data_IF_636723148802
#
_entry.id   IF_636723148802
#
_cell.length_a   1.000
_cell.length_b   1.000
_cell.length_c   1.000
_cell.angle_alpha   90.00
_cell.angle_beta   90.00
_cell.angle_gamma   90.00
#
_symmetry.space_group_name_H-M   'P 1'
#
loop_
_entity.id
_entity.type
_entity.pdbx_description
1 polymer ?
#
# COMPACT_ATOMS: atom_id res chain seq x y z
N UNK A 1 -2.14 -19.74 53.48
CA UNK A 1 -0.98 -20.26 52.60
C UNK A 1 -1.52 -20.93 51.48
N UNK A 2 -1.90 -22.10 51.55
CA UNK A 2 -2.50 -23.12 50.48
C UNK A 2 -3.59 -22.58 49.45
N UNK A 3 -4.30 -21.75 49.97
CA UNK A 3 -5.65 -21.15 49.23
C UNK A 3 -4.81 -20.25 47.81
N UNK A 4 -4.11 -19.60 48.41
CA UNK A 4 -3.27 -18.17 47.98
C UNK A 4 -2.84 -18.76 46.54
N UNK A 5 -1.62 -20.15 47.20
CA UNK A 5 -1.05 -20.72 45.85
C UNK A 5 -2.13 -21.57 44.63
N UNK A 6 -3.28 -21.99 45.07
CA UNK A 6 -4.09 -22.46 44.45
C UNK A 6 -4.75 -21.35 43.61
N UNK A 7 -4.99 -20.51 43.96
CA UNK A 7 -5.49 -18.78 43.41
C UNK A 7 -4.32 -18.15 42.06
N UNK A 8 -2.90 -18.53 42.52
CA UNK A 8 -1.95 -17.23 41.85
C UNK A 8 -1.64 -19.10 40.33
N UNK A 9 -2.25 -20.17 40.84
CA UNK A 9 -1.80 -21.16 39.76
C UNK A 9 -3.02 -21.17 38.69
N UNK A 10 -3.71 -20.99 39.39
CA UNK A 10 -5.13 -20.81 38.15
C UNK A 10 -4.90 -19.62 37.14
N UNK A 11 -4.65 -18.54 37.74
CA UNK A 11 -5.17 -16.96 36.98
C UNK A 11 -3.50 -17.53 36.18
N UNK A 12 -2.42 -17.91 36.42
CA UNK A 12 -1.15 -17.98 35.52
C UNK A 12 -2.05 -18.97 34.71
N UNK A 13 -2.28 -20.05 34.87
CA UNK A 13 -3.06 -20.87 33.44
C UNK A 13 -4.23 -20.08 32.83
N UNK A 14 -4.91 -19.08 33.03
CA UNK A 14 -5.86 -18.41 32.57
C UNK A 14 -5.14 -17.38 31.49
N UNK A 15 -4.19 -16.89 32.11
CA UNK A 15 -3.18 -15.42 31.54
C UNK A 15 -2.56 -15.97 30.36
N UNK A 16 -1.88 -17.83 30.61
CA UNK A 16 -1.46 -18.19 29.56
C UNK A 16 -2.28 -18.85 28.29
N UNK A 17 -3.34 -19.39 28.61
CA UNK A 17 -4.63 -20.13 27.89
C UNK A 17 -4.86 -18.58 26.81
N UNK A 18 -5.02 -17.48 27.35
CA UNK A 18 -4.99 -16.15 26.89
C UNK A 18 -4.51 -15.30 25.73
N UNK A 19 -3.01 -15.45 26.10
CA UNK A 19 -2.07 -15.30 25.53
C UNK A 19 -2.09 -16.41 24.01
N UNK A 20 -1.88 -17.68 24.62
CA UNK A 20 -2.21 -18.63 23.27
C UNK A 20 -3.05 -18.17 22.67
N UNK A 21 -4.68 -17.97 22.79
CA UNK A 21 -5.63 -17.67 21.64
C UNK A 21 -5.69 -16.32 21.13
N UNK A 22 -4.97 -15.39 21.91
CA UNK A 22 -4.11 -14.41 21.37
C UNK A 22 -3.34 -14.33 20.02
N UNK A 23 -2.51 -15.06 19.97
CA UNK A 23 -1.51 -15.31 19.25
C UNK A 23 -2.42 -16.07 18.05
N UNK A 24 -3.08 -17.04 18.24
CA UNK A 24 -3.85 -18.13 16.98
C UNK A 24 -4.63 -16.93 16.26
N UNK A 25 -4.89 -15.76 17.50
CA UNK A 25 -5.95 -14.88 16.27
C UNK A 25 -5.18 -13.73 15.75
N UNK A 26 -4.35 -13.54 15.52
CA UNK A 26 -2.92 -12.69 15.22
C UNK A 26 -2.94 -13.25 12.84
N UNK A 27 -4.15 -12.44 12.58
CA UNK A 27 -3.97 -12.68 11.10
C UNK A 27 -2.49 -12.12 10.63
N UNK A 28 -1.86 -12.78 9.64
CA UNK A 28 -0.69 -12.08 9.16
C UNK A 28 -1.31 -10.49 8.22
N UNK A 29 -0.25 -9.30 9.45
CA UNK A 29 -0.80 -8.25 8.60
C UNK A 29 -0.36 -7.96 7.14
N UNK A 30 -1.07 -7.67 6.50
CA UNK A 30 -1.35 -7.67 4.85
C UNK A 30 -0.14 -6.87 4.79
N UNK A 31 1.35 -7.01 4.04
CA UNK A 31 2.14 -6.32 3.89
C UNK A 31 2.24 -5.08 2.80
N UNK A 32 1.91 -3.82 3.24
CA UNK A 32 2.16 -2.77 2.10
C UNK A 32 2.85 -2.93 0.99
N UNK A 33 2.73 -2.27 -0.56
CA UNK A 33 3.36 -2.74 -1.76
C UNK A 33 3.41 -3.99 -1.84
N UNK A 34 2.90 -5.19 -1.28
CA UNK A 34 2.95 -6.83 -1.61
C UNK A 34 1.48 -7.05 -2.48
N UNK A 35 1.01 -7.96 -3.08
CA UNK A 35 -0.44 -8.37 -3.36
C UNK A 35 -1.13 -8.90 -2.07
N UNK A 36 -2.06 -8.73 -2.39
CA UNK A 36 -2.93 -9.67 -1.20
C UNK A 36 -3.01 -10.97 -1.27
N UNK A 37 -3.11 -11.51 0.64
CA UNK A 37 -2.75 -13.23 0.22
C UNK A 37 -4.39 -13.53 0.02
N UNK A 38 -4.38 -14.71 -0.95
CA UNK A 38 -5.35 -15.44 -1.35
C UNK A 38 -5.74 -14.91 -2.75
N UNK A 39 -5.16 -14.53 -3.55
CA UNK A 39 -5.48 -14.41 -5.04
C UNK A 39 -5.42 -14.75 -5.93
N UNK A 40 -6.59 -15.27 -6.68
CA UNK A 40 -6.44 -16.00 -7.85
C UNK A 40 -5.48 -16.16 -8.74
N UNK A 41 -4.96 -17.08 -9.37
CA UNK A 41 -4.15 -16.91 -10.17
C UNK A 41 -3.84 -15.67 -11.41
N UNK A 42 -5.10 -14.63 -11.67
CA UNK A 42 -5.31 -13.96 -12.46
C UNK A 42 -5.32 -12.69 -11.87
N UNK A 43 -5.51 -12.56 -10.61
CA UNK A 43 -5.42 -11.34 -9.83
C UNK A 43 -4.15 -11.07 -9.72
N UNK A 44 -3.14 -11.93 -9.16
CA UNK A 44 -1.54 -12.44 -8.95
C UNK A 44 -1.15 -11.86 -10.45
N UNK A 45 -1.61 -12.66 -11.60
CA UNK A 45 -0.94 -12.00 -12.49
C UNK A 45 -0.79 -10.65 -13.26
N UNK A 46 -2.33 -9.72 -12.51
CA UNK A 46 -2.27 -8.87 -12.73
C UNK A 46 -2.24 -7.52 -12.32
N UNK A 47 -1.14 -8.10 -10.49
CA UNK A 47 -0.36 -7.33 -10.13
C UNK A 47 0.64 -7.63 -10.44
N UNK A 48 1.00 -8.37 -10.58
CA UNK A 48 2.71 -8.60 -11.39
C UNK A 48 2.79 -7.37 -12.28
N UNK A 49 2.19 -7.61 -13.92
CA UNK A 49 1.87 -7.00 -14.49
C UNK A 49 1.89 -5.69 -14.17
N UNK A 50 0.99 -4.69 -13.23
CA UNK A 50 0.98 -3.57 -12.65
C UNK A 50 1.90 -3.24 -12.15
N UNK A 51 2.79 -3.70 -11.24
CA UNK A 51 3.70 -3.82 -10.60
C UNK A 51 4.98 -3.17 -11.94
N UNK A 52 5.14 -4.39 -12.68
CA UNK A 52 6.05 -4.05 -13.87
C UNK A 52 6.03 -2.47 -14.70
N UNK A 53 4.55 -1.98 -15.19
CA UNK A 53 4.19 -0.91 -15.21
C UNK A 53 4.12 0.19 -14.72
N UNK A 54 3.86 -0.45 -13.21
CA UNK A 54 4.68 1.05 -12.20
C UNK A 54 6.09 1.44 -12.17
N UNK A 55 6.85 0.38 -12.33
CA UNK A 55 8.40 0.74 -12.00
C UNK A 55 9.21 0.72 -13.22
N UNK A 56 8.26 0.79 -14.30
CA UNK A 56 8.63 1.03 -15.73
C UNK A 56 9.27 2.89 -15.61
N UNK A 57 10.39 2.96 -16.83
CA UNK A 57 11.03 4.39 -16.92
C UNK A 57 10.46 4.83 -18.51
N UNK A 58 9.71 5.58 -18.73
CA UNK A 58 9.06 5.58 -19.97
C UNK A 58 9.88 6.72 -20.25
N UNK A 59 10.46 7.02 -22.06
CA UNK A 59 11.39 8.00 -22.24
C UNK A 59 10.50 8.94 -23.62
N UNK A 60 10.52 9.27 -24.17
CA UNK A 60 9.95 10.76 -24.68
C UNK A 60 8.92 9.34 -25.92
N UNK A 61 9.67 8.45 -26.91
CA UNK A 61 8.95 7.95 -27.60
C UNK A 61 7.85 6.98 -26.98
N UNK A 62 7.93 6.75 -26.16
CA UNK A 62 6.58 5.73 -25.38
C UNK A 62 5.50 6.48 -24.58
N UNK A 63 5.62 7.81 -25.37
CA UNK A 63 4.78 8.65 -25.25
C UNK A 63 4.32 9.18 -23.70
N UNK A 64 4.96 9.76 -23.24
CA UNK A 64 4.20 10.08 -21.51
C UNK A 64 3.64 11.78 -21.71
N UNK A 65 3.78 12.36 -23.18
CA UNK A 65 3.24 13.77 -23.54
C UNK A 65 3.59 14.50 -22.41
N UNK A 66 2.78 15.80 -22.63
CA UNK A 66 3.54 17.45 -21.76
C UNK A 66 3.23 17.77 -20.34
N UNK A 67 2.20 16.30 -19.82
CA UNK A 67 1.26 16.71 -19.02
C UNK A 67 2.23 15.74 -18.04
N UNK A 68 3.05 14.86 -17.96
CA UNK A 68 3.49 13.51 -17.52
C UNK A 68 4.71 14.28 -16.45
N UNK A 69 5.19 13.77 -15.59
CA UNK A 69 5.73 15.35 -14.68
C UNK A 69 7.00 14.62 -14.73
N UNK A 70 7.38 13.17 -14.56
CA UNK A 70 8.77 12.28 -14.54
C UNK A 70 8.77 11.47 -15.40
N UNK A 71 9.48 10.50 -15.29
CA UNK A 71 9.92 9.25 -16.52
C UNK A 71 8.92 8.08 -15.43
N UNK A 72 8.63 7.88 -14.61
CA UNK A 72 7.84 6.59 -13.73
C UNK A 72 7.15 7.02 -12.94
N UNK A 73 5.81 5.92 -12.75
CA UNK A 73 5.33 6.27 -11.22
C UNK A 73 5.65 6.29 -10.48
N UNK A 74 6.65 5.17 -10.24
CA UNK A 74 7.21 5.33 -8.56
C UNK A 74 8.88 6.49 -8.19
N UNK A 75 8.42 6.78 -9.08
CA UNK A 75 9.63 8.65 -9.06
C UNK A 75 8.69 9.40 -8.07
N UNK A 76 7.53 9.24 -7.98
CA UNK A 76 6.44 9.70 -6.85
C UNK A 76 5.89 9.11 -5.97
N UNK A 77 5.27 7.52 -6.18
CA UNK A 77 4.90 7.27 -5.71
C UNK A 77 5.24 5.86 -4.99
N UNK A 78 6.34 6.01 -3.70
CA UNK A 78 7.02 5.18 -3.59
C UNK A 78 7.29 5.07 -1.85
N UNK A 79 6.64 5.83 -0.84
CA UNK A 79 6.86 6.23 0.17
C UNK A 79 4.87 6.08 1.07
N UNK A 80 4.82 4.67 2.17
CA UNK A 80 6.79 4.60 2.43
C UNK A 80 6.92 3.10 1.87
N UNK A 81 6.44 2.36 1.03
CA UNK A 81 6.55 1.58 -0.27
C UNK A 81 6.42 2.04 -1.64
N UNK A 82 6.70 0.96 -2.27
CA UNK A 82 6.52 1.13 -3.89
C UNK A 82 4.51 0.71 -3.96
N UNK A 83 4.11 2.07 -5.09
CA UNK A 83 2.48 2.25 -5.01
C UNK A 83 2.29 3.23 -3.82
N UNK A 84 3.28 3.71 -3.01
CA UNK A 84 2.63 4.80 -2.12
C UNK A 84 2.49 6.00 -2.19
N UNK A 85 2.11 7.15 -1.39
CA UNK A 85 2.02 8.16 -1.89
C UNK A 85 3.51 8.98 -2.13
N UNK A 86 3.49 10.10 -2.47
CA UNK A 86 4.84 10.83 -2.51
C UNK A 86 5.01 11.69 -1.68
N UNK A 87 6.59 12.04 -0.82
CA UNK A 87 7.16 13.74 -0.89
C UNK A 87 7.19 14.80 -1.17
N UNK A 88 7.09 14.88 -2.63
CA UNK A 88 6.81 15.83 -3.04
C UNK A 88 5.46 16.47 -3.93
N UNK A 89 6.09 17.80 -3.49
CA UNK A 89 4.67 18.40 -4.43
C UNK A 89 4.59 18.74 -5.50
N UNK A 90 3.52 18.51 -6.05
CA UNK A 90 3.32 18.98 -7.86
C UNK A 90 2.73 19.98 -8.21
N UNK A 91 3.47 21.08 -8.77
CA UNK A 91 2.77 22.36 -9.62
C UNK A 91 2.30 21.53 -10.48
N UNK A 92 0.85 21.55 -10.89
CA UNK A 92 -0.16 21.43 -12.07
C UNK A 92 -0.34 22.80 -12.63
N UNK A 93 0.06 22.59 -14.00
CA UNK A 93 -0.78 23.92 -14.60
C UNK A 93 -2.06 23.42 -15.08
N UNK A 94 -2.83 24.87 -16.07
CA UNK A 94 -4.24 24.50 -16.26
C UNK A 94 -4.53 25.96 -16.90
N UNK A 95 -5.74 26.06 -17.81
CA UNK A 95 -6.55 26.92 -17.99
C UNK A 95 -7.15 27.39 -17.76
N UNK A 96 -7.81 29.02 -17.56
CA UNK A 96 -9.69 28.82 -17.02
C UNK A 96 -10.25 29.26 -18.47
N UNK A 97 -11.16 28.65 -18.66
CA UNK A 97 -12.03 29.16 -19.45
C UNK A 97 -13.83 28.69 -19.17
N UNK A 98 -14.09 29.84 -19.77
CA UNK A 98 -15.74 30.68 -19.12
C UNK A 98 -15.80 30.33 -17.53
N UNK A 99 -14.33 30.72 -16.80
CA UNK A 99 -14.62 30.70 -15.68
C UNK A 99 -14.85 29.35 -14.99
N UNK A 100 -14.31 28.15 -15.33
CA UNK A 100 -13.99 27.01 -15.29
C UNK A 100 -12.87 26.75 -15.58
N UNK A 101 -11.83 26.36 -14.20
CA UNK A 101 -10.60 25.37 -14.29
C UNK A 101 -10.28 23.97 -15.53
N UNK A 102 -9.90 24.29 -16.55
CA UNK A 102 -9.43 23.18 -17.48
C UNK A 102 -7.66 22.72 -16.75
N UNK A 103 -7.52 21.36 -16.00
CA UNK A 103 -6.31 21.27 -15.54
C UNK A 103 -5.69 20.63 -16.94
N UNK A 104 -6.00 20.69 -18.53
CA UNK A 104 -5.30 20.23 -19.65
C UNK A 104 -4.98 18.61 -19.52
N UNK A 105 -5.66 17.70 -19.19
CA UNK A 105 -5.80 16.17 -18.80
C UNK A 105 -5.37 15.96 -20.37
N UNK A 106 -5.88 15.95 -21.32
CA UNK A 106 -5.94 15.31 -22.59
C UNK A 106 -5.17 15.96 -23.99
N UNK A 107 -3.75 16.77 -23.64
CA UNK A 107 -2.79 17.36 -24.38
C UNK A 107 -2.26 16.38 -24.63
#
# INVERSE_FOLDING_TARGET
MRSLGRVCLVASAVVYAISLQLTAQQRPSQQVGRPLDGLTPTLALAFDVGTRTFLNRYDVADGLGPVFNDESCVDCHRTPVVGGGSNRTVTRFGRMEGGIFDPLSEL
#
